data_IF_084736771107
#
_entry.id   IF_084736771107
#
_cell.length_a   1.000
_cell.length_b   1.000
_cell.length_c   1.000
_cell.angle_alpha   90.00
_cell.angle_beta   90.00
_cell.angle_gamma   90.00
#
_symmetry.space_group_name_H-M   'P 1'
#
loop_
_entity.id
_entity.type
_entity.pdbx_description
1 polymer ?
#
# COMPACT_ATOMS: atom_id res chain seq x y z
N UNK A 1 -26.05 -2.51 8.86
CA UNK A 1 -24.54 -2.15 9.14
C UNK A 1 -24.05 -2.15 7.91
N UNK A 2 -23.45 -1.14 7.10
CA UNK A 2 -22.81 -1.08 5.82
C UNK A 2 -21.64 -2.15 5.99
N UNK A 3 -20.92 -2.88 4.83
CA UNK A 3 -19.92 -3.51 4.85
C UNK A 3 -18.94 -2.73 5.77
N UNK A 4 -18.83 -1.69 5.69
CA UNK A 4 -17.78 -0.78 6.06
C UNK A 4 -17.71 -0.44 7.23
N UNK A 5 -19.02 -0.42 8.41
CA UNK A 5 -18.88 -0.56 9.95
C UNK A 5 -18.71 -1.68 10.41
N UNK A 6 -18.85 -2.74 9.59
CA UNK A 6 -18.49 -3.84 10.34
C UNK A 6 -17.43 -3.84 10.48
N UNK A 7 -16.70 -3.72 8.99
CA UNK A 7 -14.91 -3.83 8.97
C UNK A 7 -14.31 -2.57 9.87
N UNK A 8 -14.95 -1.79 10.12
CA UNK A 8 -14.31 -0.63 11.11
C UNK A 8 -14.33 -1.40 12.64
N UNK A 9 -15.31 -1.87 12.48
CA UNK A 9 -15.69 -2.12 14.08
C UNK A 9 -14.62 -3.05 14.82
N UNK A 10 -14.09 -4.24 13.62
CA UNK A 10 -13.19 -5.65 14.10
C UNK A 10 -12.21 -4.23 14.07
N UNK A 11 -11.89 -3.34 13.10
CA UNK A 11 -10.51 -2.85 13.75
C UNK A 11 -10.45 -2.15 15.04
N UNK A 12 -11.44 -1.67 15.37
CA UNK A 12 -11.51 -0.61 16.91
C UNK A 12 -11.33 -2.16 17.85
N UNK A 13 -11.91 -3.18 17.71
CA UNK A 13 -11.31 -4.55 18.48
C UNK A 13 -9.71 -5.02 18.24
N UNK A 14 -9.52 -5.00 17.29
CA UNK A 14 -8.09 -5.00 17.57
C UNK A 14 -6.99 -4.36 17.98
N UNK A 15 -7.56 -3.37 17.89
CA UNK A 15 -6.78 -1.78 18.20
C UNK A 15 -7.26 -1.48 20.17
N UNK A 16 -8.28 -1.96 20.70
CA UNK A 16 -8.71 -2.24 21.64
C UNK A 16 -7.51 -3.24 22.45
N UNK A 17 -7.56 -4.58 21.66
CA UNK A 17 -6.30 -5.46 22.16
C UNK A 17 -5.13 -4.98 21.83
N UNK A 18 -4.30 -3.71 21.74
CA UNK A 18 -3.44 -3.54 22.04
C UNK A 18 -2.30 -4.20 20.35
N UNK A 19 -2.57 -4.99 19.51
CA UNK A 19 -2.56 -5.29 18.30
C UNK A 19 -1.88 -4.20 17.38
N UNK A 20 -0.32 -3.95 17.33
CA UNK A 20 0.17 -2.99 16.71
C UNK A 20 0.84 -3.64 15.44
N UNK A 21 0.60 -4.91 15.09
CA UNK A 21 1.73 -5.55 13.72
C UNK A 21 1.07 -4.98 12.70
N UNK A 22 1.80 -4.90 11.54
CA UNK A 22 1.52 -4.20 9.80
C UNK A 22 0.53 -5.00 9.43
N UNK A 23 -1.30 -4.75 8.93
CA UNK A 23 -1.83 -4.98 8.41
C UNK A 23 -2.68 -4.20 7.84
N UNK A 24 -3.35 -4.43 6.75
CA UNK A 24 -4.41 -3.67 5.87
C UNK A 24 -5.64 -3.41 6.78
N UNK A 25 -5.85 -1.86 7.12
CA UNK A 25 -7.37 -1.31 7.70
C UNK A 25 -8.29 -1.29 6.77
N UNK A 26 -9.63 -1.06 7.04
CA UNK A 26 -10.80 -0.51 6.35
C UNK A 26 -10.56 0.99 5.40
N UNK A 27 -9.75 2.13 6.37
CA UNK A 27 -9.17 3.49 5.84
C UNK A 27 -8.47 3.39 4.74
N UNK A 28 -7.94 2.10 4.90
CA UNK A 28 -6.21 1.91 3.76
C UNK A 28 -7.21 1.41 2.06
N UNK A 29 -8.59 0.14 2.63
CA UNK A 29 -9.57 0.11 1.83
C UNK A 29 -9.95 1.56 1.04
N UNK A 30 -10.54 2.25 1.79
CA UNK A 30 -11.49 3.64 1.20
C UNK A 30 -10.48 4.29 0.32
N UNK A 31 -8.89 4.62 1.17
CA UNK A 31 -7.92 5.24 0.50
C UNK A 31 -7.00 4.63 -1.29
N UNK A 32 -7.60 3.21 -1.32
CA UNK A 32 -6.98 2.79 -2.49
C UNK A 32 -8.49 3.28 -3.76
N UNK A 33 -9.34 2.87 -3.08
CA UNK A 33 -10.70 3.46 -4.19
C UNK A 33 -10.61 4.89 -4.60
N UNK A 34 -10.19 5.36 -5.75
CA UNK A 34 -10.40 6.51 -6.22
C UNK A 34 -11.70 6.82 -7.27
N UNK A 35 -12.17 5.69 -7.58
CA UNK A 35 -13.82 6.00 -8.17
C UNK A 35 -14.43 4.57 -8.44
N UNK A 36 -16.13 5.19 -8.61
CA UNK A 36 -16.50 4.16 -8.41
C UNK A 36 -18.05 4.31 -9.38
N UNK A 37 -17.78 3.82 -10.54
CA UNK A 37 -18.91 3.65 -11.27
C UNK A 37 -19.68 2.01 -11.61
N UNK A 38 -21.11 2.15 -11.57
CA UNK A 38 -22.44 1.62 -11.93
C UNK A 38 -22.34 1.38 -13.43
N UNK A 39 -22.26 -0.31 -14.04
CA UNK A 39 -23.28 -0.25 -15.38
C UNK A 39 -24.21 -1.13 -15.70
N UNK A 40 -25.09 -0.94 -15.83
CA UNK A 40 -26.63 -2.09 -16.24
C UNK A 40 -26.02 -2.69 -17.51
N UNK A 41 -25.88 -4.10 -18.00
CA UNK A 41 -25.81 -4.95 -18.78
C UNK A 41 -26.72 -5.58 -19.26
N UNK A 42 -27.97 -5.54 -18.17
CA UNK A 42 -29.31 -5.65 -18.52
C UNK A 42 -30.65 -5.31 -17.58
N UNK A 43 -31.86 -5.81 -17.44
CA UNK A 43 -32.88 -5.14 -16.73
C UNK A 43 -32.62 -5.92 -15.37
N UNK A 44 -31.83 -7.16 -15.15
CA UNK A 44 -31.37 -7.36 -13.75
C UNK A 44 -29.78 -7.94 -13.75
N UNK A 45 -28.95 -7.48 -14.47
CA UNK A 45 -27.86 -7.46 -14.24
C UNK A 45 -26.82 -6.00 -13.95
N UNK A 46 -26.08 -5.79 -12.71
CA UNK A 46 -25.52 -4.38 -12.76
C UNK A 46 -23.92 -4.89 -12.45
N UNK A 47 -23.05 -4.09 -13.08
CA UNK A 47 -21.44 -4.76 -12.57
C UNK A 47 -21.17 -2.95 -12.02
N UNK A 48 -20.36 -3.20 -11.30
CA UNK A 48 -19.65 -2.10 -10.02
C UNK A 48 -18.01 -1.95 -10.47
N UNK A 49 -17.89 -1.20 -11.01
CA UNK A 49 -16.15 -1.03 -11.45
C UNK A 49 -15.27 0.07 -10.14
N UNK A 50 -14.33 -0.39 -9.37
CA UNK A 50 -13.41 0.58 -8.91
C UNK A 50 -12.32 0.53 -9.26
N UNK A 51 -11.84 2.25 -9.54
CA UNK A 51 -11.07 2.62 -10.06
C UNK A 51 -9.99 2.83 -9.04
N UNK A 52 -8.58 2.36 -9.55
CA UNK A 52 -7.40 2.55 -8.59
C UNK A 52 -6.41 2.74 -9.14
N UNK A 53 -5.12 2.95 -8.00
CA UNK A 53 -3.80 3.36 -8.64
C UNK A 53 -3.35 4.50 -10.07
N UNK A 54 -4.30 5.62 -9.46
CA UNK A 54 -4.13 6.39 -10.66
C UNK A 54 -4.67 6.42 -12.12
N UNK A 55 -6.13 5.15 -12.04
CA UNK A 55 -6.75 4.85 -13.03
C UNK A 55 -6.44 3.63 -14.09
N UNK A 56 -5.29 3.31 -13.63
CA UNK A 56 -4.51 2.24 -14.23
C UNK A 56 -5.01 0.57 -13.80
N UNK A 57 -5.78 0.71 -12.50
CA UNK A 57 -6.00 -0.74 -12.42
C UNK A 57 -7.60 -0.47 -11.95
N UNK A 58 -8.80 -1.87 -12.31
CA UNK A 58 -9.57 -1.81 -11.93
C UNK A 58 -10.34 -3.23 -11.40
N UNK A 59 -11.66 -3.31 -10.29
CA UNK A 59 -12.01 -4.05 -9.77
C UNK A 59 -13.13 -4.29 -9.97
N UNK A 60 -14.26 -5.12 -11.00
CA UNK A 60 -15.04 -4.89 -10.88
C UNK A 60 -15.74 -6.43 -9.45
N UNK A 61 -16.96 -6.07 -9.66
CA UNK A 61 -18.23 -6.64 -8.39
C UNK A 61 -19.52 -6.94 -9.27
N UNK A 62 -20.08 -8.00 -9.12
CA UNK A 62 -21.17 -8.32 -9.98
C UNK A 62 -22.74 -8.61 -9.24
N UNK A 63 -24.18 -7.81 -9.52
CA UNK A 63 -25.08 -8.50 -8.90
C UNK A 63 -26.35 -8.82 -10.41
N UNK A 64 -25.99 -10.25 -9.98
CA UNK A 64 -27.51 -10.76 -11.26
C UNK A 64 -28.88 -11.32 -10.94
N UNK A 65 -29.20 -10.62 -10.99
CA UNK A 65 -30.93 -11.00 -10.09
C UNK A 65 -31.94 -11.80 -11.42
N UNK A 66 -32.51 -12.69 -10.73
CA UNK A 66 -33.26 -13.88 -11.06
C UNK A 66 -34.53 -12.75 -12.10
N UNK A 67 -35.36 -12.25 -10.91
CA UNK A 67 -36.49 -11.83 -11.97
C UNK A 67 -36.41 -10.06 -11.90
N UNK A 68 -36.97 -9.66 -12.98
CA UNK A 68 -37.11 -7.68 -13.39
C UNK A 68 -38.00 -7.28 -12.24
N UNK A 69 -39.11 -8.26 -12.03
CA UNK A 69 -39.67 -7.81 -11.08
C UNK A 69 -39.59 -7.37 -9.66
N UNK A 70 -38.47 -7.93 -9.20
CA UNK A 70 -38.02 -8.05 -8.17
C UNK A 70 -37.03 -7.32 -7.99
N UNK A 71 -36.16 -6.33 -9.05
CA UNK A 71 -35.21 -5.74 -9.34
C UNK A 71 -35.19 -4.18 -8.79
N UNK A 72 -33.79 -4.20 -7.76
CA UNK A 72 -33.81 -2.80 -7.42
C UNK A 72 -32.88 -2.31 -7.39
N UNK A 73 -32.57 -1.07 -8.42
CA UNK A 73 -31.18 -0.94 -8.56
C UNK A 73 -30.37 -0.53 -7.60
N UNK A 74 -30.96 0.18 -6.42
CA UNK A 74 -29.74 0.45 -5.02
C UNK A 74 -29.58 -0.73 -4.26
N UNK A 75 -30.10 -1.95 -4.30
CA UNK A 75 -29.60 -3.24 -4.00
C UNK A 75 -28.71 -3.60 -5.05
N UNK A 76 -29.02 -3.69 -6.00
CA UNK A 76 -28.03 -4.38 -7.14
C UNK A 76 -26.69 -3.68 -7.01
N UNK A 77 -26.34 -2.34 -7.14
CA UNK A 77 -25.50 -1.63 -6.66
C UNK A 77 -24.69 -1.58 -5.79
N UNK A 78 -25.71 -1.56 -4.30
CA UNK A 78 -25.05 -2.28 -3.07
C UNK A 78 -24.31 -3.44 -2.84
N UNK A 79 -25.17 -4.64 -3.83
CA UNK A 79 -24.60 -5.80 -3.90
C UNK A 79 -23.00 -5.79 -4.61
N UNK A 80 -23.08 -5.36 -5.85
CA UNK A 80 -22.08 -5.17 -6.75
C UNK A 80 -21.03 -4.42 -5.76
N UNK A 81 -21.17 -3.27 -5.79
CA UNK A 81 -19.88 -2.41 -5.29
C UNK A 81 -19.37 -3.36 -3.65
N UNK A 82 -19.84 -4.07 -2.97
CA UNK A 82 -19.54 -4.61 -1.89
C UNK A 82 -18.63 -6.11 -2.03
N UNK A 83 -19.33 -6.74 -3.43
CA UNK A 83 -18.27 -7.81 -3.87
C UNK A 83 -17.06 -7.51 -4.76
N UNK A 84 -17.11 -5.74 -5.33
CA UNK A 84 -16.14 -5.57 -6.12
C UNK A 84 -14.97 -5.11 -4.58
N UNK A 85 -15.42 -4.35 -3.61
CA UNK A 85 -14.80 -4.29 -2.38
C UNK A 85 -14.25 -5.13 -1.85
N UNK A 86 -14.59 -6.54 -1.79
CA UNK A 86 -14.36 -7.82 -0.91
C UNK A 86 -13.12 -8.28 -1.59
N UNK A 87 -12.46 -8.03 -3.16
CA UNK A 87 -11.46 -8.42 -4.01
C UNK A 87 -10.52 -6.95 -3.45
N UNK A 88 -11.01 -6.30 -3.55
CA UNK A 88 -9.15 -5.10 -3.03
C UNK A 88 -9.02 -5.54 -1.57
N UNK A 89 -9.77 -6.14 -0.89
CA UNK A 89 -8.99 -7.04 0.39
C UNK A 89 -7.88 -7.64 0.05
N UNK A 90 -7.61 -8.86 -0.53
CA UNK A 90 -6.47 -9.61 -1.01
C UNK A 90 -5.60 -8.84 -1.80
N UNK A 91 -5.99 -8.19 -2.49
CA UNK A 91 -4.71 -7.03 -3.48
C UNK A 91 -4.07 -6.60 -2.50
N UNK A 92 -4.75 -5.71 -1.53
CA UNK A 92 -4.12 -4.77 -0.68
C UNK A 92 -3.27 -5.49 0.38
N UNK A 93 -3.73 -6.96 1.03
CA UNK A 93 -3.03 -8.08 1.88
C UNK A 93 -1.55 -8.30 0.97
N UNK A 94 -1.94 -9.05 -0.31
CA UNK A 94 -0.86 -8.71 -1.18
C UNK A 94 0.29 -8.17 -1.96
N UNK A 95 0.24 -6.41 -1.25
CA UNK A 95 0.57 -5.84 -1.43
C UNK A 95 1.42 -5.22 -0.46
N UNK A 96 0.84 -5.43 1.19
CA UNK A 96 1.14 -5.09 1.82
C UNK A 96 2.29 -6.18 2.36
N UNK A 97 2.32 -7.57 1.89
CA UNK A 97 2.85 -8.78 1.92
C UNK A 97 4.02 -8.76 1.03
N UNK A 98 4.14 -7.99 -0.02
CA UNK A 98 5.18 -7.90 -0.95
C UNK A 98 5.90 -6.46 -0.64
N UNK A 99 5.19 -5.56 0.00
CA UNK A 99 6.08 -4.37 0.72
C UNK A 99 6.77 -4.70 1.92
N UNK A 100 6.59 -5.78 2.70
CA UNK A 100 7.09 -6.13 3.90
C UNK A 100 8.25 -7.00 3.77
N UNK A 101 7.81 -7.91 2.63
CA UNK A 101 9.01 -8.92 1.86
C UNK A 101 10.11 -8.14 1.53
N UNK A 102 9.81 -6.95 0.86
CA UNK A 102 10.95 -5.71 0.08
C UNK A 102 12.01 -4.98 1.25
N UNK A 103 10.96 -5.04 2.26
CA UNK A 103 11.43 -4.05 3.65
C UNK A 103 10.91 -2.83 3.35
N UNK A 104 10.40 -2.79 2.38
CA UNK A 104 9.02 -1.68 2.04
C UNK A 104 8.41 -1.17 3.08
N UNK A 105 8.95 -0.41 4.68
CA UNK A 105 7.99 -0.41 5.59
C UNK A 105 6.29 0.64 5.10
N UNK A 106 4.97 0.40 4.75
CA UNK A 106 4.19 1.40 4.55
C UNK A 106 4.27 2.28 5.50
N UNK A 107 3.70 3.55 5.04
CA UNK A 107 3.86 4.50 5.85
C UNK A 107 2.85 4.67 7.05
N UNK A 108 2.51 5.29 8.42
CA UNK A 108 1.56 4.95 9.57
C UNK A 108 0.61 6.37 8.96
N UNK A 109 -0.47 5.77 9.67
CA UNK A 109 -1.75 6.61 9.53
C UNK A 109 -1.16 7.78 9.37
N UNK A 110 -0.29 8.65 10.87
CA UNK A 110 0.11 9.76 10.59
C UNK A 110 0.58 10.57 10.02
N UNK A 111 1.59 9.27 9.08
CA UNK A 111 2.58 9.86 8.14
C UNK A 111 1.49 9.90 6.82
N UNK A 112 0.34 9.19 6.66
CA UNK A 112 -0.48 9.22 5.42
C UNK A 112 -1.60 10.88 5.47
N UNK A 113 -1.30 11.10 6.28
CA UNK A 113 -2.20 12.45 6.76
C UNK A 113 -1.26 13.92 6.22
N UNK A 114 -0.01 13.57 6.04
CA UNK A 114 0.72 14.43 5.26
C UNK A 114 0.56 14.64 3.72
N UNK A 115 1.10 15.67 3.49
CA UNK A 115 1.24 16.24 2.08
C UNK A 115 2.05 15.02 0.78
N UNK A 116 1.26 15.06 -0.02
CA UNK A 116 2.12 13.81 -0.63
C UNK A 116 3.65 13.63 -1.26
N UNK A 117 4.26 15.24 -1.35
CA UNK A 117 5.59 15.48 -1.38
C UNK A 117 6.22 14.72 -0.08
N UNK A 118 5.50 15.33 0.92
CA UNK A 118 6.26 14.81 2.39
C UNK A 118 6.15 13.44 2.57
N UNK A 119 5.20 12.85 2.07
CA UNK A 119 5.15 11.01 1.56
C UNK A 119 6.12 10.38 1.67
N UNK A 120 6.54 11.20 0.30
CA UNK A 120 7.95 10.89 -0.85
C UNK A 120 8.82 10.84 0.12
N UNK A 121 8.95 11.66 0.87
CA UNK A 121 10.51 11.84 1.45
C UNK A 121 10.58 11.29 2.38
N UNK A 122 9.74 10.64 2.90
CA UNK A 122 9.69 9.68 4.07
C UNK A 122 9.96 8.12 3.43
N UNK A 123 9.29 7.66 2.58
CA UNK A 123 9.53 6.57 2.01
C UNK A 123 10.89 6.41 1.59
N UNK A 124 11.59 7.51 0.74
CA UNK A 124 12.14 7.44 0.07
C UNK A 124 13.82 7.42 1.11
N UNK A 125 13.68 8.30 2.60
CA UNK A 125 14.88 8.44 3.32
C UNK A 125 14.56 6.65 4.06
N UNK A 126 13.73 6.07 4.17
CA UNK A 126 13.53 4.85 4.72
C UNK A 126 14.20 3.82 3.73
N UNK A 127 14.10 3.93 2.02
CA UNK A 127 14.43 3.20 1.67
C UNK A 127 15.70 3.43 1.12
N UNK A 128 16.25 4.25 1.11
CA UNK A 128 17.74 5.10 0.91
C UNK A 128 18.65 4.64 2.83
N UNK A 129 18.11 4.71 3.68
CA UNK A 129 18.92 4.16 4.84
C UNK A 129 18.98 2.42 4.89
N UNK A 130 17.46 2.10 4.14
CA UNK A 130 17.70 0.09 3.79
C UNK A 130 18.74 -0.19 2.93
N UNK A 131 19.16 0.80 2.38
CA UNK A 131 20.06 0.47 1.09
C UNK A 131 21.59 0.62 1.71
N UNK A 132 21.87 1.60 2.67
CA UNK A 132 22.67 2.27 3.63
C UNK A 132 23.28 0.58 4.13
N UNK A 133 22.17 0.29 5.07
CA UNK A 133 22.40 -0.63 6.36
C UNK A 133 22.57 -2.31 5.14
N UNK A 134 21.90 -2.43 3.96
CA UNK A 134 22.05 -3.29 3.44
C UNK A 134 23.82 -3.41 2.71
N UNK A 135 24.02 -2.51 1.87
CA UNK A 135 25.50 -1.99 1.64
C UNK A 135 26.67 -2.23 2.66
N UNK A 136 25.95 -1.63 4.14
CA UNK A 136 27.39 -1.90 5.49
C UNK A 136 27.39 -3.04 5.86
N UNK A 137 26.76 -4.07 5.16
CA UNK A 137 26.26 -5.52 6.20
C UNK A 137 27.04 -6.13 5.05
N UNK A 138 26.56 -5.92 3.59
CA UNK A 138 27.39 -6.75 2.81
C UNK A 138 29.45 -6.17 2.79
N UNK A 139 29.46 -5.14 2.83
CA UNK A 139 30.97 -4.54 3.29
C UNK A 139 31.54 -5.49 4.12
N UNK A 140 31.09 -5.63 4.95
CA UNK A 140 31.28 -6.06 6.42
C UNK A 140 31.81 -7.63 6.17
N UNK A 141 31.22 -8.33 5.63
CA UNK A 141 31.40 -9.71 4.94
C UNK A 141 32.55 -10.26 5.29
N UNK A 142 32.87 -10.78 5.98
CA UNK A 142 34.38 -11.93 6.17
C UNK A 142 34.56 -12.14 3.86
N UNK A 143 36.18 -11.80 4.19
CA UNK A 143 36.28 -12.63 2.69
C UNK A 143 35.70 -11.82 1.01
N UNK A 144 34.60 -10.64 1.74
CA UNK A 144 34.09 -10.39 0.29
C UNK A 144 35.05 -10.01 -0.80
N UNK A 145 36.11 -9.08 -0.45
CA UNK A 145 37.31 -9.24 -1.54
C UNK A 145 38.35 -10.19 -2.22
N UNK A 146 37.78 -11.59 -1.77
CA UNK A 146 37.72 -12.57 -1.98
C UNK A 146 37.19 -13.30 -3.23
N UNK A 147 35.56 -12.88 -2.76
CA UNK A 147 34.49 -12.96 -3.85
C UNK A 147 34.50 -12.12 -4.72
N UNK A 148 34.64 -11.09 -4.59
CA UNK A 148 34.40 -10.28 -5.62
C UNK A 148 35.75 -9.27 -6.32
N UNK A 149 35.81 -9.16 -7.59
CA UNK A 149 36.83 -8.23 -8.44
C UNK A 149 37.42 -6.92 -7.59
N UNK A 150 38.34 -6.43 -7.45
CA UNK A 150 38.68 -5.33 -6.74
C UNK A 150 37.98 -4.20 -7.48
N UNK A 151 37.76 -3.95 -8.69
CA UNK A 151 36.94 -3.37 -9.25
C UNK A 151 35.33 -3.09 -8.98
N UNK A 152 34.54 -4.08 -8.40
CA UNK A 152 33.19 -4.22 -7.92
C UNK A 152 33.38 -3.60 -6.93
N UNK A 153 33.91 -4.35 -5.74
CA UNK A 153 34.76 -3.95 -4.25
C UNK A 153 34.81 -2.37 -4.40
N UNK A 154 35.04 -1.83 -5.34
CA UNK A 154 35.49 -0.05 -5.21
C UNK A 154 34.30 0.52 -5.48
N UNK A 155 33.53 0.25 -6.16
CA UNK A 155 32.05 0.00 -6.79
C UNK A 155 31.40 0.43 -5.89
N UNK A 156 31.24 -0.89 -5.08
CA UNK A 156 30.25 -0.99 -3.58
C UNK A 156 30.51 0.17 -2.51
N UNK A 157 32.25 0.62 -2.62
CA UNK A 157 32.54 1.78 -1.64
C UNK A 157 31.54 2.96 -2.27
N UNK A 158 32.05 3.31 -3.30
CA UNK A 158 31.52 5.03 -3.84
C UNK A 158 30.19 4.35 -3.37
N UNK A 159 29.08 3.20 -4.26
CA UNK A 159 27.71 3.10 -4.01
C UNK A 159 27.57 3.46 -2.45
N UNK A 160 27.86 2.83 -1.43
CA UNK A 160 27.77 3.32 -0.29
C UNK A 160 27.63 5.03 0.50
N UNK A 161 28.86 5.12 -0.03
CA UNK A 161 29.02 7.04 0.13
C UNK A 161 28.06 7.97 -0.49
N UNK A 162 27.80 7.26 -1.84
CA UNK A 162 27.14 8.39 -2.55
C UNK A 162 25.32 8.30 -1.67
N UNK A 163 24.85 6.64 -1.06
CA UNK A 163 23.49 7.20 -0.20
C UNK A 163 23.90 7.44 1.19
N UNK A 164 25.05 7.04 1.90
CA UNK A 164 24.98 7.99 2.71
C UNK A 164 24.67 9.49 2.74
N UNK A 165 25.55 10.52 1.76
CA UNK A 165 25.66 11.79 1.44
C UNK A 165 23.98 11.83 1.19
N UNK A 166 23.07 10.75 0.20
CA UNK A 166 21.21 11.59 0.03
C UNK A 166 20.98 11.13 1.20
N UNK A 167 21.15 10.13 2.33
CA UNK A 167 20.22 9.99 3.56
C UNK A 167 20.40 11.11 4.39
N UNK A 168 21.87 12.04 3.98
CA UNK A 168 21.91 13.13 4.81
C UNK A 168 21.11 14.24 4.44
N UNK A 169 20.98 14.24 3.59
CA UNK A 169 20.16 15.50 2.46
C UNK A 169 18.51 14.71 2.55
N UNK A 170 18.13 14.04 2.86
CA UNK A 170 17.01 13.22 3.57
C UNK A 170 16.33 13.90 4.82
N UNK A 171 17.41 13.23 5.63
CA UNK A 171 17.30 13.45 6.78
C UNK A 171 17.21 15.15 6.94
N UNK A 172 17.88 15.92 6.42
CA UNK A 172 17.85 17.47 6.97
C UNK A 172 16.82 18.09 6.16
N UNK A 173 15.95 16.82 5.05
CA UNK A 173 14.06 17.82 4.60
C UNK A 173 13.41 17.36 5.45
N UNK A 174 13.89 15.91 6.61
CA UNK A 174 12.75 15.80 7.41
C UNK A 174 12.19 16.72 8.88
N UNK A 175 13.88 16.96 9.00
CA UNK A 175 14.11 17.82 10.20
C UNK A 175 13.54 19.44 9.53
N UNK A 176 13.41 19.73 8.81
CA UNK A 176 12.94 21.13 8.44
C UNK A 176 11.57 21.03 8.37
N UNK A 177 10.67 20.10 8.35
CA UNK A 177 9.35 19.71 8.67
C UNK A 177 9.03 19.02 10.10
N UNK A 178 9.59 18.82 10.60
CA UNK A 178 9.89 18.39 11.82
C UNK A 178 9.54 17.02 12.36
N UNK A 179 9.62 16.27 11.59
CA UNK A 179 10.39 14.70 11.28
C UNK A 179 11.46 14.55 11.53
#
# INVERSE_FOLDING_TARGET
>A
MTASQAEMKLEDQLQAMGLTAPRVTPAMIDAMIEGVEFHNLSDTHIICKLTMFGGRFHVTGESSTVSKENFVQSVGEEIAERKARDQVWPLAGAILANDLHNFRYPLTEDQLKLDVGVQRVILEAKEVTMRVDGLTAILGMPNLHELLPEDEYADLKVQLDLYQQLKVVLDRRLARIGL
#
